data_IF_006638372033
#
_entry.id   IF_006638372033
#
_cell.length_a   1.000
_cell.length_b   1.000
_cell.length_c   1.000
_cell.angle_alpha   90.00
_cell.angle_beta   90.00
_cell.angle_gamma   90.00
#
_symmetry.space_group_name_H-M   'P 1'
#
loop_
_entity.id
_entity.type
_entity.pdbx_description
1 polymer ?
#
# COMPACT_ATOMS: atom_id res chain seq x y z
N UNK A 1 -15.24 -11.62 -8.47
CA UNK A 1 -14.06 -10.51 -8.34
C UNK A 1 -13.59 -10.62 -9.84
N UNK A 2 -13.21 -12.10 -10.21
CA UNK A 2 -12.74 -12.13 -11.92
C UNK A 2 -13.68 -11.08 -12.42
N UNK A 3 -15.09 -11.01 -12.78
CA UNK A 3 -15.54 -9.81 -13.22
C UNK A 3 -15.81 -8.24 -13.33
N UNK A 4 -15.19 -8.27 -12.04
CA UNK A 4 -14.79 -6.98 -11.48
C UNK A 4 -13.59 -6.09 -12.06
N UNK A 5 -12.48 -7.51 -11.93
CA UNK A 5 -11.17 -7.59 -12.51
C UNK A 5 -11.54 -6.68 -13.99
N UNK A 6 -11.81 -7.78 -14.38
CA UNK A 6 -12.32 -7.04 -15.95
C UNK A 6 -13.18 -6.20 -16.26
N UNK A 7 -14.24 -5.24 -15.50
CA UNK A 7 -15.64 -4.44 -16.12
C UNK A 7 -14.72 -3.56 -15.29
N UNK A 8 -14.15 -3.05 -14.22
CA UNK A 8 -13.92 -1.57 -13.39
C UNK A 8 -13.01 -0.79 -14.39
N UNK A 9 -12.56 0.38 -13.15
CA UNK A 9 -11.35 0.81 -13.47
C UNK A 9 -10.06 0.24 -13.01
N UNK A 10 -8.82 -0.37 -13.74
CA UNK A 10 -7.80 -1.11 -12.99
C UNK A 10 -7.18 -0.86 -11.42
N UNK A 11 -7.55 0.53 -10.56
CA UNK A 11 -7.54 0.55 -9.42
C UNK A 11 -8.67 0.13 -8.73
N UNK A 12 -9.75 0.30 -9.01
CA UNK A 12 -10.29 -0.14 -8.46
C UNK A 12 -10.79 -1.59 -8.53
N UNK A 13 -10.06 -2.39 -9.41
CA UNK A 13 -10.42 -3.61 -9.67
C UNK A 13 -9.15 -4.25 -9.16
N UNK A 14 -8.11 -3.46 -8.55
CA UNK A 14 -7.05 -4.15 -7.72
C UNK A 14 -7.64 -3.99 -6.34
N UNK A 15 -8.60 -3.18 -5.57
CA UNK A 15 -9.16 -2.67 -4.26
C UNK A 15 -10.00 -4.43 -4.49
N UNK A 16 -10.59 -4.48 -5.01
CA UNK A 16 -11.65 -5.85 -5.03
C UNK A 16 -10.49 -7.18 -5.13
N UNK A 17 -9.79 -7.06 -5.86
CA UNK A 17 -8.61 -8.37 -6.33
C UNK A 17 -7.50 -8.75 -4.50
N UNK A 18 -7.35 -7.61 -3.91
CA UNK A 18 -6.46 -7.79 -2.62
C UNK A 18 -7.78 -8.05 -1.73
N UNK A 19 -8.56 -7.29 -1.82
CA UNK A 19 -9.90 -7.86 -0.55
C UNK A 19 -10.54 -8.78 -0.53
N UNK A 20 -10.30 -9.44 -1.86
CA UNK A 20 -10.24 -10.90 -2.37
C UNK A 20 -9.29 -12.06 -1.51
N UNK A 21 -8.27 -11.76 -1.73
CA UNK A 21 -7.17 -12.23 -1.92
C UNK A 21 -6.57 -12.55 0.18
N UNK A 22 -7.16 -11.80 0.58
CA UNK A 22 -6.96 -11.54 2.18
C UNK A 22 -8.43 -11.52 2.74
N UNK A 23 -9.40 -12.32 2.20
CA UNK A 23 -10.45 -12.65 2.66
C UNK A 23 -10.64 -14.32 2.08
N UNK A 24 -9.22 -14.92 1.70
CA UNK A 24 -8.71 -16.03 1.42
C UNK A 24 -9.19 -16.62 -0.18
N UNK A 25 -9.37 -15.79 -0.64
CA UNK A 25 -10.16 -16.35 -2.51
C UNK A 25 -8.90 -17.16 -3.16
N UNK A 26 -9.09 -18.35 -3.47
CA UNK A 26 -8.56 -19.53 -4.00
C UNK A 26 -7.84 -19.01 -5.32
N UNK A 27 -6.60 -18.74 -5.44
CA UNK A 27 -5.79 -17.93 -6.29
C UNK A 27 -5.79 -19.35 -7.61
N UNK A 28 -6.02 -20.92 -7.36
CA UNK A 28 -6.23 -21.23 -8.34
C UNK A 28 -7.33 -21.59 -9.31
N UNK A 29 -8.17 -21.33 -8.02
CA UNK A 29 -9.78 -20.92 -9.10
C UNK A 29 -9.74 -19.91 -9.91
N UNK A 30 -9.40 -19.03 -9.13
CA UNK A 30 -9.42 -17.45 -9.81
C UNK A 30 -8.40 -17.82 -11.20
N UNK A 31 -6.91 -18.76 -11.50
CA UNK A 31 -6.75 -19.14 -12.77
C UNK A 31 -7.33 -19.41 -13.62
N UNK A 32 -8.07 -20.68 -12.48
CA UNK A 32 -8.97 -21.51 -13.78
C UNK A 32 -10.26 -20.49 -14.38
N UNK A 33 -10.77 -19.81 -13.89
CA UNK A 33 -11.84 -18.80 -14.08
C UNK A 33 -11.26 -17.73 -15.25
N UNK A 34 -10.08 -16.97 -15.16
CA UNK A 34 -9.43 -16.42 -16.03
C UNK A 34 -8.69 -17.44 -17.30
N UNK A 35 -8.85 -18.31 -17.22
CA UNK A 35 -8.29 -19.47 -18.36
C UNK A 35 -9.88 -19.73 -18.92
N UNK A 36 -10.72 -20.12 -18.54
CA UNK A 36 -12.35 -20.39 -18.84
C UNK A 36 -12.90 -18.89 -19.43
N UNK A 37 -12.54 -17.82 -18.80
CA UNK A 37 -12.50 -16.86 -19.84
C UNK A 37 -12.36 -15.80 -21.02
N UNK A 38 -10.97 -16.58 -21.34
CA UNK A 38 -10.66 -16.45 -22.82
C UNK A 38 -11.24 -15.92 -23.51
N UNK A 39 -10.37 -15.26 -24.31
CA UNK A 39 -11.45 -14.33 -25.58
C UNK A 39 -12.43 -13.40 -25.09
N UNK A 40 -13.21 -13.73 -23.88
CA UNK A 40 -13.90 -12.22 -23.14
C UNK A 40 -12.96 -11.31 -23.26
N UNK A 41 -14.28 -9.98 -23.31
CA UNK A 41 -14.18 -8.45 -23.02
C UNK A 41 -13.10 -8.91 -21.80
N UNK A 42 -11.98 -7.82 -21.58
CA UNK A 42 -11.84 -7.69 -20.09
C UNK A 42 -10.54 -8.22 -19.47
N UNK A 43 -10.40 -9.56 -20.44
CA UNK A 43 -9.70 -10.87 -19.34
C UNK A 43 -7.99 -10.38 -19.18
N UNK A 44 -7.54 -9.62 -20.51
CA UNK A 44 -6.39 -9.12 -20.02
C UNK A 44 -5.85 -8.16 -18.91
N UNK A 45 -6.89 -7.35 -18.73
CA UNK A 45 -6.60 -6.35 -17.33
C UNK A 45 -6.89 -7.46 -16.40
N UNK A 46 -8.04 -8.20 -16.54
CA UNK A 46 -8.17 -9.42 -15.19
C UNK A 46 -7.34 -10.08 -15.20
N UNK A 47 -6.18 -10.48 -16.16
CA UNK A 47 -5.02 -11.13 -15.60
C UNK A 47 -3.84 -10.45 -14.93
N UNK A 48 -3.77 -8.72 -15.49
CA UNK A 48 -2.74 -7.53 -14.80
C UNK A 48 -2.97 -7.45 -13.90
N UNK A 49 -4.33 -7.12 -13.23
CA UNK A 49 -5.05 -7.18 -12.18
C UNK A 49 -4.06 -8.15 -11.11
N UNK A 50 -4.70 -9.19 -11.33
CA UNK A 50 -4.37 -10.05 -10.24
C UNK A 50 -2.59 -10.49 -10.00
N UNK A 51 -1.95 -9.94 -11.53
CA UNK A 51 -0.60 -9.92 -11.27
C UNK A 51 -0.57 -9.21 -10.16
N UNK A 52 -0.80 -8.43 -10.11
CA UNK A 52 -0.66 -6.95 -9.26
C UNK A 52 -1.09 -7.17 -7.69
N UNK A 53 -2.22 -7.91 -7.47
CA UNK A 53 -2.85 -8.19 -6.01
C UNK A 53 -1.50 -8.53 -5.49
N UNK A 54 -2.13 -8.16 -3.83
CA UNK A 54 -1.49 -8.77 -2.96
C UNK A 54 -2.33 -9.29 -1.63
N UNK A 55 -2.17 -10.00 -1.05
CA UNK A 55 -3.27 -10.38 0.07
C UNK A 55 -2.55 -9.63 1.05
N UNK A 56 -2.01 -8.94 1.58
CA UNK A 56 -1.31 -7.93 2.36
C UNK A 56 -1.87 -6.69 2.41
N UNK A 57 -2.41 -6.37 1.94
CA UNK A 57 -3.12 -4.83 1.20
C UNK A 57 -3.95 -4.73 2.45
N UNK A 58 -3.75 -3.91 3.75
CA UNK A 58 -4.95 -4.31 4.31
C UNK A 58 -6.59 -3.21 4.04
N UNK A 59 -6.07 -1.93 3.38
CA UNK A 59 -6.89 -1.36 2.79
C UNK A 59 -7.36 -0.72 1.77
N UNK A 60 -8.37 -0.56 1.01
CA UNK A 60 -8.36 0.38 -0.39
C UNK A 60 -7.10 1.54 -0.71
N UNK A 61 -6.70 2.60 0.36
CA UNK A 61 -5.77 3.20 0.46
C UNK A 61 -4.40 2.81 0.11
N UNK A 62 -3.90 1.67 1.17
CA UNK A 62 -2.78 1.33 0.47
C UNK A 62 -2.77 0.59 -0.89
N UNK A 63 -3.74 -0.04 -1.69
CA UNK A 63 -3.90 -0.74 -2.65
C UNK A 63 -3.74 0.65 -3.88
N UNK A 64 -4.61 1.44 -3.59
CA UNK A 64 -4.61 2.73 -4.64
C UNK A 64 -2.79 3.29 -4.52
N UNK A 65 -2.24 3.68 -3.20
CA UNK A 65 -1.20 3.93 -2.92
C UNK A 65 -0.06 3.43 -4.07
N UNK A 66 0.01 1.92 -3.69
CA UNK A 66 0.29 1.26 -4.63
C UNK A 66 0.18 1.02 -6.43
N UNK A 67 -1.03 1.02 -6.46
CA UNK A 67 -1.52 1.24 -8.17
C UNK A 67 -0.80 2.76 -8.67
N UNK A 68 -0.83 3.46 -8.21
CA UNK A 68 -0.32 4.83 -8.32
C UNK A 68 1.30 5.06 -8.74
N UNK A 69 1.88 4.37 -7.98
CA UNK A 69 3.18 4.00 -7.79
C UNK A 69 3.35 3.54 -8.80
N UNK A 70 2.91 2.47 -9.31
CA UNK A 70 3.30 1.18 -10.50
C UNK A 70 2.84 1.88 -11.62
N UNK A 71 1.58 2.67 -11.87
CA UNK A 71 1.25 3.25 -12.88
C UNK A 71 1.93 4.86 -13.40
N UNK A 72 3.00 5.22 -12.15
CA UNK A 72 3.90 5.99 -12.64
C UNK A 72 4.99 5.54 -12.73
N UNK A 73 5.43 4.09 -13.33
CA UNK A 73 6.59 3.73 -13.35
C UNK A 73 7.72 3.49 -12.48
N UNK A 74 7.17 3.53 -10.86
CA UNK A 74 7.68 3.58 -10.06
C UNK A 74 8.33 2.24 -8.96
N UNK A 75 8.96 1.55 -8.73
CA UNK A 75 9.85 -0.08 -7.79
C UNK A 75 8.49 -0.14 -7.39
N UNK A 76 8.13 -1.45 -6.99
CA UNK A 76 6.47 -2.09 -6.58
C UNK A 76 7.02 -1.52 -4.52
N UNK A 77 5.94 -1.15 -3.90
CA UNK A 77 6.01 -1.23 -2.73
C UNK A 77 6.33 -2.19 -2.08
N UNK A 78 6.64 -2.61 -0.95
CA UNK A 78 6.32 -4.12 -0.28
C UNK A 78 5.42 -3.77 0.80
N UNK A 79 3.87 -4.03 0.79
CA UNK A 79 3.05 -4.07 1.85
C UNK A 79 3.65 -4.89 3.00
N UNK A 80 2.90 -4.51 3.89
CA UNK A 80 3.26 -4.58 5.35
C UNK A 80 4.48 -5.03 6.17
N UNK A 81 5.11 -4.20 6.01
CA UNK A 81 6.67 -4.61 5.95
C UNK A 81 7.18 -4.21 7.56
N UNK A 82 8.03 -4.93 8.62
CA UNK A 82 8.41 -5.09 9.82
C UNK A 82 9.90 -4.38 9.61
N UNK A 83 10.18 -3.32 10.05
CA UNK A 83 11.09 -2.80 10.71
C UNK A 83 11.39 -2.74 12.41
N UNK A 84 12.87 -3.87 12.27
CA UNK A 84 13.03 -4.05 13.67
C UNK A 84 14.03 -2.85 14.37
N UNK A 85 13.66 -2.49 15.42
CA UNK A 85 14.41 -1.03 16.42
C UNK A 85 14.85 -1.61 16.97
N UNK A 86 15.40 -0.76 18.05
CA UNK A 86 15.69 -1.02 19.57
C UNK A 86 14.42 -1.24 20.43
N UNK A 87 13.46 -0.24 20.20
CA UNK A 87 12.51 -0.56 20.88
C UNK A 87 11.55 -1.70 20.26
N UNK A 88 11.77 -2.55 19.40
CA UNK A 88 11.25 -3.74 19.53
C UNK A 88 10.72 -3.46 17.68
N UNK A 89 9.75 -4.36 17.23
CA UNK A 89 9.48 -4.14 15.81
C UNK A 89 7.87 -3.41 15.48
N UNK A 90 8.19 -2.24 14.46
CA UNK A 90 7.34 -1.95 14.17
C UNK A 90 6.69 -1.94 12.38
N UNK A 91 5.73 -2.24 12.40
CA UNK A 91 5.20 -2.63 11.21
C UNK A 91 4.68 -1.46 10.15
N UNK A 92 4.90 -1.27 8.51
CA UNK A 92 4.82 0.32 8.12
C UNK A 92 3.91 -0.65 6.94
N UNK A 93 2.48 0.78 6.62
CA UNK A 93 1.95 -0.38 5.61
C UNK A 93 2.41 -0.55 4.40
N UNK A 94 3.17 0.08 3.61
CA UNK A 94 4.25 0.20 2.75
C UNK A 94 5.43 0.82 3.03
N UNK A 95 6.45 -0.50 2.07
CA UNK A 95 7.84 0.50 1.44
C UNK A 95 8.75 0.08 0.82
N UNK A 96 9.71 0.94 0.51
CA UNK A 96 10.87 0.53 -0.22
C UNK A 96 12.40 0.00 0.67
N UNK A 97 12.31 -0.96 1.12
CA UNK A 97 12.91 -1.56 1.96
C UNK A 97 14.51 -0.98 1.98
N UNK A 98 15.05 -0.90 0.02
CA UNK A 98 16.67 -1.33 0.33
C UNK A 98 16.27 0.49 0.30
N UNK A 99 15.48 1.26 0.41
CA UNK A 99 15.70 2.92 0.55
C UNK A 99 15.30 3.50 1.76
N UNK A 100 14.68 2.49 2.95
CA UNK A 100 14.38 2.76 3.79
C UNK A 100 13.20 4.00 4.28
N UNK A 101 12.43 3.58 3.33
CA UNK A 101 11.28 4.36 2.95
C UNK A 101 10.05 3.85 3.16
N UNK A 102 9.86 4.51 4.24
CA UNK A 102 8.30 4.24 4.62
C UNK A 102 6.98 4.67 4.46
N UNK A 103 5.69 4.19 4.13
CA UNK A 103 4.39 4.91 3.93
C UNK A 103 3.22 4.58 4.99
N UNK A 104 2.79 5.09 5.00
CA UNK A 104 1.52 4.95 6.29
C UNK A 104 -0.07 5.72 5.27
N UNK A 105 -0.95 4.53 5.28
CA UNK A 105 -1.86 5.89 5.33
C UNK A 105 -3.04 5.94 6.27
N UNK A 106 -2.76 7.09 6.01
CA UNK A 106 -3.84 7.95 7.35
C UNK A 106 -5.62 8.22 6.79
N UNK A 107 -6.13 7.03 6.87
CA UNK A 107 -7.60 6.55 6.23
C UNK A 107 -8.56 7.44 7.89
N UNK A 108 -8.70 8.35 7.29
CA UNK A 108 -9.10 9.62 8.90
C UNK A 108 -10.15 8.71 9.41
N UNK A 109 -9.57 8.85 10.59
CA UNK A 109 -10.33 8.09 11.35
C UNK A 109 -9.88 6.36 12.49
N UNK A 110 -8.80 7.33 13.29
CA UNK A 110 -8.14 6.76 14.46
C UNK A 110 -8.32 7.98 15.43
N UNK A 111 -8.41 8.97 15.35
CA UNK A 111 -8.52 10.00 16.25
C UNK A 111 -9.79 10.06 16.94
N UNK A 112 -11.28 10.12 16.26
CA UNK A 112 -12.34 10.17 16.93
C UNK A 112 -13.31 9.04 17.66
N UNK A 113 -12.61 7.93 17.82
CA UNK A 113 -13.61 7.10 18.24
C UNK A 113 -12.61 6.18 19.36
N UNK A 114 -12.03 6.68 20.10
CA UNK A 114 -10.92 6.12 21.27
C UNK A 114 -11.53 6.25 22.51
N UNK A 115 -12.69 5.92 23.27
CA UNK A 115 -12.44 5.90 24.41
C UNK A 115 -11.46 5.63 24.93
N UNK A 116 -10.64 6.68 26.10
CA UNK A 116 -9.17 6.05 26.61
C UNK A 116 -8.07 7.36 26.72
N UNK A 117 -7.25 6.95 27.17
CA UNK A 117 -5.49 8.32 27.06
C UNK A 117 -5.49 8.34 25.88
N UNK A 118 -5.72 9.56 25.84
CA UNK A 118 -5.53 10.52 24.32
C UNK A 118 -3.84 10.95 23.94
N UNK A 119 -3.49 11.11 25.35
CA UNK A 119 -2.04 11.71 25.69
C UNK A 119 -0.68 10.26 25.39
N UNK A 120 -1.22 9.47 26.37
CA UNK A 120 -0.80 8.27 26.30
C UNK A 120 -0.23 7.39 24.44
N UNK A 121 -1.66 7.79 23.99
CA UNK A 121 -1.18 7.35 22.14
C UNK A 121 -0.68 8.31 21.15
N UNK A 122 -0.68 9.55 21.45
CA UNK A 122 0.17 10.60 21.22
C UNK A 122 1.75 10.14 21.29
N UNK A 123 2.05 9.76 22.69
CA UNK A 123 3.49 9.62 23.44
C UNK A 123 3.85 8.09 22.88
N UNK A 124 2.79 6.96 22.53
CA UNK A 124 3.14 5.76 21.91
C UNK A 124 3.68 6.02 19.95
N UNK A 125 2.66 6.70 19.62
CA UNK A 125 3.28 7.26 18.45
C UNK A 125 4.08 8.24 18.30
N UNK A 126 4.86 9.16 18.81
CA UNK A 126 5.94 9.81 19.21
C UNK A 126 7.28 8.90 19.29
N UNK A 127 7.18 8.48 20.45
CA UNK A 127 8.11 7.14 20.65
C UNK A 127 8.27 6.05 19.06
N UNK A 128 7.49 5.69 18.99
CA UNK A 128 7.52 4.89 17.42
C UNK A 128 8.13 5.67 16.38
N UNK A 129 7.79 6.48 15.80
CA UNK A 129 8.44 7.22 14.86
C UNK A 129 9.68 7.82 15.48
N UNK A 130 9.98 8.13 16.54
CA UNK A 130 11.58 8.03 16.91
C UNK A 130 12.56 6.97 16.44
N UNK A 131 12.00 5.64 16.69
CA UNK A 131 12.52 4.38 16.86
C UNK A 131 12.85 4.31 15.47
N UNK A 132 12.05 4.66 14.59
CA UNK A 132 11.80 4.24 12.97
C UNK A 132 13.01 5.04 12.33
N UNK A 133 12.78 6.32 13.06
CA UNK A 133 13.91 7.67 12.00
C UNK A 133 14.95 7.35 13.02
N UNK A 134 15.58 6.58 14.40
CA UNK A 134 16.73 6.45 14.59
C UNK A 134 17.31 5.03 14.03
N UNK A 135 16.11 4.24 13.45
CA UNK A 135 16.73 2.98 12.84
C UNK A 135 17.38 3.60 11.04
N UNK A 136 17.00 4.87 10.95
CA UNK A 136 17.05 5.55 9.67
C UNK A 136 16.40 4.93 8.46
N UNK A 137 14.94 5.29 9.21
CA UNK A 137 14.17 5.05 8.27
C UNK A 137 13.47 6.69 7.59
N UNK A 138 12.68 6.69 6.33
CA UNK A 138 11.74 8.06 5.83
C UNK A 138 10.70 7.42 6.26
N UNK A 139 9.46 8.20 7.04
CA UNK A 139 7.82 7.97 6.95
C UNK A 139 7.43 9.13 6.18
N UNK A 140 6.84 8.85 4.97
CA UNK A 140 5.39 8.85 4.33
C UNK A 140 4.19 8.88 5.12
N UNK A 141 3.31 10.08 5.32
CA UNK A 141 2.02 9.84 5.86
C UNK A 141 1.11 10.13 4.22
N UNK A 142 0.44 9.43 3.77
CA UNK A 142 -0.58 9.34 2.65
C UNK A 142 -2.09 9.52 3.60
N UNK A 143 -2.75 10.76 2.73
CA UNK A 143 -3.64 10.49 3.46
C UNK A 143 -5.10 10.36 2.12
N UNK A 144 -6.36 10.19 2.43
CA UNK A 144 -7.47 10.39 1.26
C UNK A 144 -7.36 11.54 0.37
N UNK A 145 -6.86 12.71 0.85
CA UNK A 145 -7.03 14.35 -0.27
C UNK A 145 -5.53 13.79 -0.84
N UNK A 146 -4.16 13.02 -0.65
CA UNK A 146 -3.38 12.77 -1.87
C UNK A 146 -3.74 11.77 -2.44
N UNK A 147 -4.96 10.53 -2.13
CA UNK A 147 -5.56 9.91 -3.34
C UNK A 147 -6.64 10.53 -4.22
N UNK A 148 -6.76 11.74 -4.31
CA UNK A 148 -7.78 12.71 -4.97
C UNK A 148 -6.70 13.43 -6.39
N UNK A 149 -5.34 13.60 -5.25
CA UNK A 149 -4.55 13.96 -6.81
C UNK A 149 -3.41 13.29 -6.74
N UNK A 150 -3.40 12.11 -7.59
CA UNK A 150 -2.30 11.25 -7.93
C UNK A 150 -1.05 11.98 -8.05
N UNK A 151 -1.19 12.53 -9.12
CA UNK A 151 0.10 13.71 -9.90
C UNK A 151 0.82 14.27 -8.59
N UNK A 152 0.73 14.67 -7.40
CA UNK A 152 1.29 15.33 -6.22
C UNK A 152 1.20 14.15 -5.33
N UNK A 153 0.88 13.10 -5.38
CA UNK A 153 1.10 12.22 -4.74
C UNK A 153 2.23 11.02 -5.23
N UNK A 154 2.75 11.20 -6.53
CA UNK A 154 3.82 10.39 -7.28
C UNK A 154 4.85 11.57 -7.28
N UNK A 155 4.65 12.83 -7.15
CA UNK A 155 5.79 13.65 -6.74
C UNK A 155 6.04 13.35 -5.60
N UNK A 156 5.55 13.15 -4.60
CA UNK A 156 6.16 12.97 -3.14
C UNK A 156 6.86 11.85 -3.16
N UNK A 157 5.96 10.72 -3.59
CA UNK A 157 6.79 9.61 -3.94
C UNK A 157 8.56 9.44 -4.52
N UNK A 158 8.29 10.32 -5.52
CA UNK A 158 9.47 10.44 -6.48
C UNK A 158 10.46 11.41 -5.41
N UNK A 159 10.37 12.51 -4.87
CA UNK A 159 11.31 13.46 -4.15
C UNK A 159 11.82 12.49 -2.88
N UNK A 160 11.12 12.01 -2.09
CA UNK A 160 11.33 11.00 -1.35
C UNK A 160 12.33 9.79 -1.61
N UNK A 161 12.00 9.17 -2.41
CA UNK A 161 13.23 8.22 -3.20
C UNK A 161 14.05 8.70 -3.56
N UNK A 162 14.28 10.14 -4.13
CA UNK A 162 15.83 10.71 -4.75
C UNK A 162 16.72 11.27 -3.39
N UNK A 163 15.75 11.37 -2.41
CA UNK A 163 16.05 11.97 -1.33
C UNK A 163 17.01 10.89 -0.44
N UNK A 164 16.12 9.90 -0.20
CA UNK A 164 16.68 8.38 0.09
C UNK A 164 18.04 8.00 -0.77
N UNK A 165 18.53 7.98 -2.01
CA UNK A 165 19.21 7.74 -2.30
C UNK A 165 19.99 8.23 -2.31
N UNK A 166 20.23 9.74 -2.44
CA UNK A 166 21.24 10.42 -2.24
C UNK A 166 21.74 10.85 -0.77
N UNK A 167 20.80 9.72 0.09
CA UNK A 167 21.93 10.13 1.83
C UNK A 167 22.60 8.57 1.78
N UNK A 168 22.04 7.51 0.89
CA UNK A 168 22.78 6.09 0.73
C UNK A 168 24.14 6.08 -0.13
N UNK A 169 24.15 7.46 -0.84
CA UNK A 169 25.55 7.58 -1.11
C UNK A 169 26.61 8.04 -0.02
#
# INVERSE_FOLDING_TARGET
MVDCARSLRPSSALVVADSALRLGADVRLLDQILDESAGKRGVIQARQVLQLADARSESPGETLVRWFALDAGLPPLVPQFCVKTWRGEFRLDLAWPELRVGLEFDGVVKYAGGMGDPAGRLLAEKKREDALREAGWTILRVTWEDLKDPERLVGRLRAARRLARERAR
#
